data_IF_372859811586
#
_entry.id   IF_372859811586
#
_cell.length_a   1.000
_cell.length_b   1.000
_cell.length_c   1.000
_cell.angle_alpha   90.00
_cell.angle_beta   90.00
_cell.angle_gamma   90.00
#
_symmetry.space_group_name_H-M   'P 1'
#
loop_
_entity.id
_entity.type
_entity.pdbx_description
1 polymer ?
#
# COMPACT_ATOMS: atom_id res chain seq x y z
N UNK A 1 -3.16 -16.33 -9.61
CA UNK A 1 -2.01 -14.80 -9.39
C UNK A 1 -0.88 -15.42 -9.59
N UNK A 2 -0.30 -14.80 -10.72
CA UNK A 2 1.00 -14.85 -11.18
C UNK A 2 2.07 -13.24 -10.93
N UNK A 3 2.87 -13.53 -10.56
CA UNK A 3 4.04 -12.28 -10.52
C UNK A 3 4.95 -12.40 -11.29
N UNK A 4 5.51 -11.04 -11.11
CA UNK A 4 6.64 -10.62 -12.57
C UNK A 4 8.03 -11.25 -11.97
N UNK A 5 8.77 -12.06 -12.60
CA UNK A 5 9.78 -12.66 -12.54
C UNK A 5 11.10 -11.53 -12.49
N UNK A 6 10.84 -10.08 -13.07
CA UNK A 6 11.70 -9.41 -12.83
C UNK A 6 11.51 -8.52 -11.60
N UNK A 7 10.38 -7.89 -11.40
CA UNK A 7 10.24 -6.93 -10.58
C UNK A 7 9.20 -7.06 -9.15
N UNK A 8 8.54 -8.57 -9.24
CA UNK A 8 8.08 -8.94 -8.01
C UNK A 8 6.35 -8.74 -8.16
N UNK A 9 5.80 -7.60 -8.84
CA UNK A 9 4.88 -7.13 -9.28
C UNK A 9 3.98 -8.23 -9.32
N UNK A 10 2.52 -8.03 -8.45
CA UNK A 10 1.46 -9.23 -8.93
C UNK A 10 0.87 -8.85 -10.43
N UNK A 11 0.53 -9.82 -11.25
CA UNK A 11 0.19 -9.35 -12.48
C UNK A 11 -1.18 -9.86 -12.58
N UNK A 12 -2.18 -8.71 -12.95
CA UNK A 12 -3.56 -8.94 -13.19
C UNK A 12 -3.93 -10.24 -14.40
N UNK A 13 -4.67 -11.03 -14.54
CA UNK A 13 -5.36 -12.16 -15.36
C UNK A 13 -5.72 -11.49 -16.16
N UNK A 14 -4.57 -11.90 -17.58
CA UNK A 14 -4.71 -11.59 -19.13
C UNK A 14 -3.61 -10.62 -19.74
N UNK A 15 -2.39 -10.30 -18.57
CA UNK A 15 -1.77 -9.16 -18.83
C UNK A 15 -0.97 -9.45 -19.52
N UNK A 16 -0.47 -9.10 -21.12
CA UNK A 16 0.57 -9.43 -21.78
C UNK A 16 1.90 -8.72 -21.15
N UNK A 17 2.00 -7.87 -20.37
CA UNK A 17 3.43 -7.46 -20.09
C UNK A 17 2.96 -7.37 -18.55
N UNK A 18 4.07 -7.00 -17.81
CA UNK A 18 3.97 -6.19 -16.49
C UNK A 18 3.44 -4.66 -16.39
N UNK A 19 2.69 -4.11 -15.91
CA UNK A 19 2.32 -3.02 -15.73
C UNK A 19 3.14 -2.25 -14.76
N UNK A 20 4.04 -2.41 -14.13
CA UNK A 20 5.31 -2.24 -13.38
C UNK A 20 6.17 -1.50 -13.86
N UNK A 21 6.83 -2.27 -14.63
CA UNK A 21 8.01 -2.54 -15.38
C UNK A 21 7.93 -2.79 -16.55
N UNK A 22 7.01 -3.04 -17.21
CA UNK A 22 7.04 -3.16 -18.51
C UNK A 22 7.70 -4.77 -19.41
N UNK A 23 8.17 -5.55 -18.88
CA UNK A 23 8.49 -6.70 -18.77
C UNK A 23 7.63 -7.90 -19.63
N UNK A 24 7.89 -8.17 -20.68
CA UNK A 24 6.57 -9.33 -21.46
C UNK A 24 6.11 -10.09 -20.78
N UNK A 25 5.41 -10.68 -20.99
CA UNK A 25 4.94 -12.37 -19.68
C UNK A 25 4.60 -13.45 -20.95
N UNK A 26 5.72 -14.25 -20.76
CA UNK A 26 5.66 -15.37 -21.46
C UNK A 26 4.30 -16.23 -20.96
N UNK A 27 3.16 -15.95 -21.32
CA UNK A 27 1.95 -17.32 -20.54
C UNK A 27 2.11 -18.52 -20.84
N UNK A 28 2.69 -19.56 -20.12
CA UNK A 28 2.56 -20.78 -20.51
C UNK A 28 1.69 -21.44 -19.29
N UNK A 29 0.84 -22.09 -19.51
CA UNK A 29 -0.34 -22.16 -18.79
C UNK A 29 0.20 -23.95 -17.60
N UNK A 30 0.60 -23.61 -16.60
CA UNK A 30 0.94 -24.32 -15.94
C UNK A 30 -0.32 -25.15 -14.98
N UNK A 31 -0.94 -26.40 -15.30
CA UNK A 31 -1.39 -26.92 -14.76
C UNK A 31 -0.70 -28.14 -13.95
N UNK A 32 -0.98 -27.97 -12.72
CA UNK A 32 -0.39 -28.76 -11.75
C UNK A 32 1.08 -29.11 -11.49
N UNK A 33 1.95 -29.15 -10.80
CA UNK A 33 2.79 -29.94 -10.14
C UNK A 33 2.54 -30.75 -9.20
N UNK A 34 2.92 -32.11 -9.89
CA UNK A 34 2.69 -33.48 -8.85
C UNK A 34 4.29 -33.93 -8.85
N UNK A 35 4.64 -34.26 -7.76
CA UNK A 35 6.59 -35.22 -8.02
C UNK A 35 6.36 -36.17 -8.84
N UNK A 36 7.72 -36.50 -9.19
CA UNK A 36 8.17 -37.74 -9.58
C UNK A 36 9.77 -37.36 -10.17
N UNK A 37 10.51 -37.78 -10.19
CA UNK A 37 12.28 -37.64 -10.02
C UNK A 37 12.26 -39.09 -11.61
N UNK A 38 12.65 -38.93 -12.38
CA UNK A 38 13.93 -39.95 -12.82
C UNK A 38 14.63 -39.40 -14.44
N UNK A 39 15.31 -40.24 -14.71
CA UNK A 39 16.66 -40.17 -15.84
C UNK A 39 16.71 -40.98 -16.67
N UNK A 40 16.33 -40.72 -17.95
CA UNK A 40 17.12 -41.34 -19.25
C UNK A 40 16.96 -40.87 -20.30
N UNK A 41 17.71 -40.29 -21.03
CA UNK A 41 18.16 -40.77 -22.08
C UNK A 41 17.83 -40.67 -23.47
N UNK A 42 18.94 -39.98 -24.36
CA UNK A 42 18.59 -40.15 -26.20
C UNK A 42 17.98 -39.22 -26.97
N UNK A 43 18.36 -38.09 -27.26
CA UNK A 43 19.51 -38.59 -28.60
C UNK A 43 18.87 -38.26 -30.27
N UNK A 44 19.29 -37.46 -31.17
CA UNK A 44 19.06 -37.24 -32.38
C UNK A 44 17.67 -36.58 -32.90
N UNK A 45 17.54 -35.90 -33.80
CA UNK A 45 18.26 -35.76 -35.34
C UNK A 45 17.95 -34.27 -36.23
N UNK A 46 18.79 -34.22 -36.80
CA UNK A 46 18.85 -32.83 -37.41
C UNK A 46 18.12 -32.79 -38.67
N UNK A 47 18.21 -31.27 -39.05
CA UNK A 47 17.79 -30.89 -40.71
C UNK A 47 16.59 -31.07 -41.40
N UNK A 48 16.22 -30.22 -41.92
CA UNK A 48 16.28 -28.88 -42.61
C UNK A 48 15.39 -28.11 -43.57
N UNK A 49 15.53 -26.88 -44.81
CA UNK A 49 15.42 -26.59 -45.42
C UNK A 49 13.65 -26.01 -45.66
N UNK A 50 13.46 -24.78 -46.25
CA UNK A 50 13.62 -24.13 -47.22
C UNK A 50 13.05 -22.58 -47.38
N UNK A 51 13.65 -21.93 -47.71
CA UNK A 51 12.94 -20.46 -48.90
C UNK A 51 11.80 -20.12 -49.15
N UNK A 52 11.19 -19.11 -48.74
CA UNK A 52 11.53 -17.83 -49.54
C UNK A 52 9.80 -16.62 -49.57
N UNK A 53 9.94 -15.79 -48.89
CA UNK A 53 10.26 -14.21 -49.86
C UNK A 53 10.20 -12.70 -49.14
N UNK A 54 10.64 -11.97 -48.60
CA UNK A 54 11.11 -11.01 -49.45
C UNK A 54 10.27 -9.52 -49.97
N UNK A 55 10.48 -8.55 -48.67
CA UNK A 55 10.72 -7.24 -49.47
C UNK A 55 11.14 -6.36 -47.92
N UNK A 56 12.21 -5.36 -48.41
CA UNK A 56 12.85 -4.41 -48.03
C UNK A 56 11.83 -2.98 -47.86
N UNK A 57 12.91 -2.16 -47.25
CA UNK A 57 13.62 -1.44 -47.34
C UNK A 57 14.45 -0.61 -45.86
N UNK A 58 15.83 -0.52 -45.72
CA UNK A 58 17.06 0.44 -45.51
C UNK A 58 16.81 1.53 -45.09
N UNK A 59 17.37 2.10 -43.58
CA UNK A 59 18.91 1.52 -44.36
C UNK A 59 19.69 2.67 -42.25
N UNK A 60 20.20 2.03 -41.38
CA UNK A 60 21.74 1.60 -41.08
C UNK A 60 22.34 3.13 -40.15
N UNK A 61 22.69 2.79 -39.46
CA UNK A 61 23.63 3.59 -38.53
C UNK A 61 24.75 3.00 -37.12
N UNK A 62 25.59 1.78 -37.44
CA UNK A 62 25.53 1.23 -36.48
C UNK A 62 26.94 1.66 -36.34
N UNK A 63 28.31 1.67 -34.69
CA UNK A 63 29.20 1.09 -34.48
C UNK A 63 29.58 1.13 -33.37
N UNK A 64 29.76 0.08 -32.65
CA UNK A 64 30.77 0.34 -31.40
C UNK A 64 31.41 -1.11 -31.04
N UNK A 65 32.64 -0.54 -30.18
CA UNK A 65 33.61 -1.56 -29.54
C UNK A 65 35.08 -2.22 -30.45
N UNK A 66 36.18 -1.42 -29.78
CA UNK A 66 37.24 -2.04 -29.29
C UNK A 66 38.11 -2.92 -29.35
N UNK A 67 39.88 -2.41 -29.28
CA UNK A 67 40.72 -3.70 -28.84
C UNK A 67 41.91 -3.47 -29.94
N UNK A 68 43.08 -2.80 -29.65
CA UNK A 68 44.07 -2.93 -28.32
C UNK A 68 45.50 -3.24 -29.45
N UNK A 69 46.45 -2.71 -28.56
CA UNK A 69 47.90 -3.17 -28.80
C UNK A 69 48.83 -2.33 -29.63
N UNK A 70 49.71 -2.03 -29.70
CA UNK A 70 51.31 -2.50 -29.16
C UNK A 70 52.43 -1.37 -28.36
N UNK A 71 53.65 -2.39 -28.01
CA UNK A 71 54.69 -1.58 -27.41
C UNK A 71 55.51 -1.44 -28.52
N UNK A 72 56.82 -0.88 -27.73
CA UNK A 72 58.37 -0.74 -28.21
C UNK A 72 58.80 -0.62 -29.60
N UNK A 73 60.30 -0.08 -30.06
CA UNK A 73 61.29 0.09 -29.61
C UNK A 73 62.23 0.04 -30.99
N UNK A 74 63.07 1.22 -31.49
CA UNK A 74 64.14 1.19 -32.16
C UNK A 74 64.95 0.63 -33.26
N UNK A 75 65.40 1.92 -34.01
CA UNK A 75 66.87 1.82 -34.50
C UNK A 75 66.98 1.68 -36.18
N UNK A 76 68.05 2.69 -36.86
CA UNK A 76 68.55 2.98 -37.87
C UNK A 76 68.25 3.62 -38.62
N UNK A 77 68.79 4.58 -39.82
CA UNK A 77 70.18 4.78 -40.04
C UNK A 77 70.14 5.58 -40.89
N UNK A 78 70.85 6.06 -41.62
CA UNK A 78 71.51 7.48 -42.49
C UNK A 78 70.80 7.66 -43.90
N UNK A 79 70.61 8.46 -44.78
CA UNK A 79 71.69 9.28 -46.10
C UNK A 79 70.52 10.30 -46.89
N UNK A 80 70.59 11.46 -47.30
CA UNK A 80 72.01 12.48 -47.41
C UNK A 80 71.29 13.13 -48.50
N UNK A 81 72.62 14.10 -48.56
CA UNK A 81 72.53 15.52 -49.84
C UNK A 81 71.50 16.49 -49.86
N UNK A 82 71.53 17.61 -50.43
CA UNK A 82 72.72 18.18 -51.09
C UNK A 82 72.72 19.70 -51.16
N UNK A 83 73.52 20.46 -51.08
CA UNK A 83 73.66 22.22 -51.70
C UNK A 83 73.17 23.42 -51.03
N UNK A 84 73.49 24.26 -51.41
CA UNK A 84 74.75 25.00 -51.74
C UNK A 84 74.31 26.78 -51.65
N UNK A 85 75.50 27.51 -50.99
CA UNK A 85 75.96 28.96 -51.49
C UNK A 85 77.26 29.48 -50.80
N UNK A 86 77.70 29.82 -51.10
CA UNK A 86 79.54 30.01 -51.07
C UNK A 86 79.55 31.92 -50.61
N UNK A 87 80.54 32.32 -49.96
CA UNK A 87 81.25 33.63 -50.35
C UNK A 87 82.25 33.30 -49.66
N UNK A 88 83.86 33.37 -50.17
CA UNK A 88 85.47 33.48 -49.54
C UNK A 88 85.52 34.88 -49.77
N UNK A 89 86.37 35.46 -48.76
CA UNK A 89 87.82 34.74 -49.36
C UNK A 89 88.64 35.79 -48.24
N UNK A 90 90.02 35.07 -47.62
CA UNK A 90 91.52 35.43 -47.01
C UNK A 90 91.87 35.88 -46.04
N UNK A 91 92.62 36.38 -45.02
CA UNK A 91 93.31 37.02 -45.03
C UNK A 91 94.40 36.95 -43.63
N UNK A 92 95.31 36.58 -43.28
CA UNK A 92 96.14 36.23 -42.21
C UNK A 92 95.83 35.85 -40.58
N UNK A 93 96.81 34.47 -39.94
CA UNK A 93 97.53 33.53 -39.11
C UNK A 93 97.55 34.61 -37.67
N UNK A 94 96.63 34.39 -37.07
CA UNK A 94 97.04 34.03 -35.51
C UNK A 94 96.05 33.00 -34.63
N UNK A 95 97.52 32.72 -33.66
CA UNK A 95 97.27 32.16 -32.36
C UNK A 95 96.11 31.03 -32.24
N UNK A 96 96.85 29.88 -31.47
CA UNK A 96 96.43 28.68 -30.60
C UNK A 96 94.90 29.34 -29.39
N UNK A 97 93.55 29.05 -29.57
CA UNK A 97 93.01 29.21 -29.09
C UNK A 97 92.14 28.03 -28.20
N UNK A 98 92.11 27.95 -26.65
CA UNK A 98 92.31 27.07 -25.66
C UNK A 98 90.75 26.31 -25.51
N UNK A 99 90.39 25.22 -25.34
CA UNK A 99 88.73 24.37 -24.85
C UNK A 99 88.05 25.63 -23.95
N UNK A 100 86.11 25.74 -24.37
CA UNK A 100 85.63 26.55 -23.26
C UNK A 100 85.51 25.63 -22.05
N UNK A 101 85.96 26.86 -20.93
CA UNK A 101 86.48 26.62 -19.82
C UNK A 101 85.18 26.43 -18.77
N UNK A 102 84.12 26.10 -19.15
CA UNK A 102 82.79 26.08 -18.83
C UNK A 102 82.35 24.50 -18.81
N UNK A 103 82.69 23.56 -19.55
CA UNK A 103 82.36 22.59 -19.51
C UNK A 103 83.61 21.78 -18.79
N UNK A 104 84.86 22.03 -18.82
CA UNK A 104 85.53 21.40 -18.00
C UNK A 104 85.68 21.45 -16.89
N UNK A 105 85.13 23.02 -16.18
CA UNK A 105 85.12 22.97 -14.51
C UNK A 105 83.29 22.13 -14.03
N UNK A 106 82.68 21.62 -14.82
CA UNK A 106 81.57 20.81 -14.99
C UNK A 106 82.00 19.38 -14.32
N UNK A 107 83.27 19.37 -14.71
CA UNK A 107 83.74 17.40 -14.24
C UNK A 107 84.29 17.10 -13.43
N UNK A 108 85.04 18.68 -12.73
CA UNK A 108 86.09 18.71 -11.97
C UNK A 108 85.78 19.38 -10.55
N UNK A 109 84.93 20.03 -10.79
CA UNK A 109 84.83 20.92 -9.29
C UNK A 109 83.07 20.32 -8.43
N UNK A 110 83.32 19.58 -7.17
CA UNK A 110 82.08 18.61 -6.54
C UNK A 110 80.96 19.91 -6.09
N UNK A 111 81.86 21.31 -5.83
CA UNK A 111 80.89 22.24 -5.60
C UNK A 111 79.93 22.97 -6.84
N UNK A 112 80.13 23.37 -7.88
CA UNK A 112 79.85 23.26 -8.83
C UNK A 112 78.61 22.66 -9.42
N UNK A 113 79.60 21.59 -9.53
CA UNK A 113 77.94 20.24 -9.67
C UNK A 113 76.82 20.22 -9.21
N UNK A 114 77.36 20.66 -7.65
CA UNK A 114 76.32 20.51 -6.60
C UNK A 114 75.10 21.54 -6.51
N UNK A 115 75.71 22.68 -7.24
CA UNK A 115 74.89 24.11 -7.10
C UNK A 115 74.19 24.29 -8.70
N UNK A 116 74.93 23.26 -10.04
CA UNK A 116 73.67 23.35 -11.07
C UNK A 116 72.53 22.34 -10.62
N UNK A 117 72.81 21.46 -9.95
CA UNK A 117 71.69 19.95 -9.40
C UNK A 117 70.83 20.36 -8.37
N UNK A 118 71.47 21.17 -7.52
CA UNK A 118 70.36 21.70 -7.00
C UNK A 118 69.57 22.74 -7.44
N UNK A 119 69.92 23.84 -8.36
CA UNK A 119 68.87 24.83 -8.82
C UNK A 119 68.43 24.61 -9.78
N UNK A 120 68.68 23.06 -10.87
CA UNK A 120 67.52 22.54 -11.45
C UNK A 120 66.68 21.28 -10.45
N UNK A 121 67.10 20.74 -9.42
CA UNK A 121 66.46 19.66 -8.71
C UNK A 121 64.67 21.08 -7.82
N UNK A 122 65.40 22.30 -7.60
CA UNK A 122 64.72 23.37 -6.99
C UNK A 122 63.71 23.71 -8.65
N UNK A 123 63.97 23.93 -9.48
CA UNK A 123 63.54 24.57 -10.11
C UNK A 123 62.20 23.11 -10.78
N UNK A 124 62.66 21.87 -10.96
CA UNK A 124 61.54 21.10 -10.87
C UNK A 124 60.29 20.23 -9.12
N UNK A 125 61.09 20.96 -8.80
CA UNK A 125 60.61 21.11 -7.18
C UNK A 125 59.81 22.10 -7.24
N UNK A 126 59.33 23.20 -7.47
CA UNK A 126 58.73 24.77 -7.81
C UNK A 126 57.88 24.49 -8.71
N UNK A 127 58.65 23.63 -10.03
CA UNK A 127 57.52 23.56 -11.02
C UNK A 127 56.35 22.29 -10.32
N UNK A 128 57.08 21.18 -10.25
CA UNK A 128 56.13 20.62 -9.14
C UNK A 128 55.06 20.78 -8.27
N UNK A 129 55.34 21.74 -7.26
CA UNK A 129 54.83 22.46 -6.42
C UNK A 129 53.86 23.49 -7.05
N UNK A 130 53.46 24.03 -8.43
CA UNK A 130 53.17 24.96 -9.27
C UNK A 130 52.26 23.95 -9.70
N UNK A 131 52.76 22.81 -10.72
CA UNK A 131 51.23 22.15 -10.92
C UNK A 131 51.50 21.54 -10.20
N UNK A 132 51.56 21.08 -9.21
CA UNK A 132 50.69 20.15 -7.23
C UNK A 132 49.49 21.33 -7.36
N UNK A 133 49.79 22.46 -7.10
CA UNK A 133 48.95 23.76 -6.55
C UNK A 133 47.68 23.55 -7.83
N UNK A 134 48.27 23.82 -8.87
CA UNK A 134 47.06 23.93 -9.96
C UNK A 134 46.54 22.32 -10.42
N UNK A 135 46.39 21.45 -10.07
CA UNK A 135 46.00 20.12 -9.67
C UNK A 135 45.49 19.69 -8.60
N UNK A 136 45.63 20.41 -7.45
CA UNK A 136 45.12 19.71 -6.12
C UNK A 136 43.74 20.34 -6.20
N UNK A 137 43.54 19.12 -5.77
CA UNK A 137 41.65 19.28 -5.81
C UNK A 137 41.50 20.60 -5.36
N UNK A 138 40.27 21.05 -5.43
CA UNK A 138 39.64 21.88 -4.23
C UNK A 138 38.37 21.60 -3.72
N UNK A 139 39.13 21.90 -2.45
CA UNK A 139 37.70 21.43 -1.26
C UNK A 139 36.38 22.18 -1.12
N UNK A 140 35.12 21.50 -1.05
CA UNK A 140 34.15 22.05 -0.89
C UNK A 140 33.65 21.87 0.31
N UNK A 141 33.19 22.28 1.23
CA UNK A 141 32.58 22.32 2.62
C UNK A 141 31.28 21.91 2.08
N UNK A 142 30.41 20.92 2.36
CA UNK A 142 29.08 20.75 1.84
C UNK A 142 28.13 21.39 3.33
N UNK A 143 28.89 21.51 4.22
CA UNK A 143 28.07 21.95 5.58
C UNK A 143 27.98 23.82 5.66
N UNK A 144 28.71 24.16 4.72
CA UNK A 144 28.46 25.58 4.20
C UNK A 144 27.11 26.08 3.68
N UNK A 145 26.43 25.38 2.98
CA UNK A 145 25.62 25.23 2.21
C UNK A 145 24.05 24.24 2.88
N UNK A 146 23.72 24.16 3.92
CA UNK A 146 23.12 23.16 4.65
C UNK A 146 22.70 24.18 5.44
N UNK A 147 21.15 24.06 5.39
CA UNK A 147 20.20 25.27 6.79
C UNK A 147 19.39 23.69 7.58
N UNK A 148 19.38 23.32 8.67
CA UNK A 148 18.56 23.04 9.60
C UNK A 148 17.57 23.64 10.01
N UNK A 149 16.57 23.92 9.71
CA UNK A 149 15.47 24.55 10.54
C UNK A 149 14.47 23.34 11.23
N UNK A 150 13.75 23.61 12.44
CA UNK A 150 13.09 22.72 13.33
C UNK A 150 11.72 23.29 13.19
N UNK A 151 10.50 22.98 12.79
CA UNK A 151 9.13 22.91 12.70
C UNK A 151 8.06 22.18 13.18
N UNK A 152 7.19 22.46 13.66
CA UNK A 152 5.73 21.73 14.14
C UNK A 152 5.36 22.37 15.76
N UNK A 153 5.21 21.16 16.57
CA UNK A 153 5.10 21.64 17.91
C UNK A 153 5.80 20.69 19.01
N UNK A 154 6.05 21.68 20.08
CA UNK A 154 7.16 21.02 20.82
C UNK A 154 6.88 19.71 21.30
N UNK A 155 7.75 18.17 21.59
CA UNK A 155 7.21 16.91 21.58
C UNK A 155 6.95 15.96 20.54
N UNK A 156 6.43 16.73 19.00
CA UNK A 156 6.30 16.23 18.11
C UNK A 156 6.90 17.13 16.83
N UNK A 157 8.24 17.56 17.38
CA UNK A 157 9.08 18.55 15.98
C UNK A 157 9.78 17.95 15.07
N UNK A 158 9.77 18.34 13.95
CA UNK A 158 10.54 17.88 12.55
C UNK A 158 11.60 18.67 12.37
N UNK A 159 12.62 18.09 11.77
CA UNK A 159 13.84 18.77 11.41
C UNK A 159 13.60 18.43 9.80
N UNK A 160 13.57 19.81 8.94
CA UNK A 160 14.03 19.92 8.05
C UNK A 160 15.41 20.56 7.37
N UNK A 161 15.58 19.99 6.43
CA UNK A 161 16.51 20.02 5.63
C UNK A 161 16.81 21.18 4.26
N UNK A 162 17.15 21.66 4.56
CA UNK A 162 17.13 23.07 3.09
C UNK A 162 18.99 22.74 2.81
N UNK A 163 18.84 22.53 1.35
CA UNK A 163 20.29 22.61 0.91
C UNK A 163 20.32 23.71 -0.35
N UNK A 164 21.19 24.84 -0.09
CA UNK A 164 21.29 26.23 -1.23
C UNK A 164 22.45 25.42 -2.30
N UNK A 165 21.24 24.58 -3.10
CA UNK A 165 21.47 24.00 -4.63
C UNK A 165 22.35 24.79 -5.51
N UNK A 166 21.93 25.82 -5.42
CA UNK A 166 22.54 27.14 -6.29
C UNK A 166 24.22 27.39 -5.72
N UNK A 167 23.99 27.97 -4.86
CA UNK A 167 25.05 28.39 -3.97
C UNK A 167 26.46 26.51 -4.03
N UNK A 168 25.63 25.62 -3.95
CA UNK A 168 26.46 24.31 -3.60
C UNK A 168 27.14 24.13 -4.93
N UNK A 169 26.21 24.60 -6.68
CA UNK A 169 26.47 23.75 -7.26
C UNK A 169 27.10 24.90 -8.24
N UNK A 170 27.14 26.34 -8.03
CA UNK A 170 28.08 27.22 -8.07
C UNK A 170 29.39 26.97 -7.60
N UNK A 171 29.83 26.53 -6.38
CA UNK A 171 30.63 25.90 -5.37
C UNK A 171 31.10 24.51 -6.11
N UNK A 172 30.53 23.93 -6.12
CA UNK A 172 30.97 22.81 -6.97
C UNK A 172 32.02 23.03 -8.67
N UNK A 173 30.99 23.98 -9.42
CA UNK A 173 31.72 24.58 -10.93
C UNK A 173 32.83 25.09 -10.46
N UNK A 174 33.16 26.05 -9.00
CA UNK A 174 34.10 26.64 -9.23
C UNK A 174 35.47 25.70 -8.89
N UNK A 175 35.10 24.59 -8.12
CA UNK A 175 35.69 24.18 -8.04
C UNK A 175 36.32 22.77 -9.01
N UNK A 176 35.84 22.38 -9.26
CA UNK A 176 36.02 21.04 -10.77
C UNK A 176 36.44 21.97 -12.09
N UNK A 177 36.09 22.76 -12.46
CA UNK A 177 36.58 24.02 -13.74
C UNK A 177 36.02 23.20 -14.81
N UNK A 178 36.87 23.23 -15.75
CA UNK A 178 36.40 22.34 -17.04
C UNK A 178 36.13 20.88 -17.01
N UNK A 179 36.62 19.95 -15.57
CA UNK A 179 36.19 18.50 -15.50
C UNK A 179 34.73 18.80 -15.14
N UNK A 180 34.14 19.74 -14.88
CA UNK A 180 33.18 19.40 -14.24
C UNK A 180 31.53 20.27 -14.66
N UNK A 181 31.85 20.83 -15.81
CA UNK A 181 31.44 21.89 -16.21
C UNK A 181 30.41 21.37 -17.79
N UNK A 182 30.32 19.75 -17.88
CA UNK A 182 29.29 19.22 -18.59
C UNK A 182 28.20 18.55 -17.30
N UNK A 183 27.09 19.35 -17.54
CA UNK A 183 25.48 18.80 -17.30
C UNK A 183 25.79 17.73 -16.04
N UNK A 184 26.45 16.42 -16.98
CA UNK A 184 26.90 15.33 -16.35
C UNK A 184 27.49 15.66 -15.18
N UNK A 185 28.61 15.81 -15.32
CA UNK A 185 29.53 15.73 -14.31
C UNK A 185 29.21 16.69 -13.25
N UNK A 186 28.37 17.43 -12.90
CA UNK A 186 27.48 18.18 -11.85
C UNK A 186 26.57 17.19 -11.34
N UNK A 187 25.60 17.01 -12.09
CA UNK A 187 24.75 16.01 -11.63
C UNK A 187 25.14 14.86 -10.76
N UNK A 188 26.14 14.26 -11.05
CA UNK A 188 26.61 12.92 -10.66
C UNK A 188 27.25 13.30 -9.35
N UNK A 189 28.19 14.49 -9.30
CA UNK A 189 28.76 15.25 -7.73
C UNK A 189 27.43 15.17 -6.91
N UNK A 190 26.48 15.77 -7.67
CA UNK A 190 25.47 16.20 -6.74
C UNK A 190 24.35 15.33 -5.79
N UNK A 191 23.81 14.07 -6.58
CA UNK A 191 23.62 13.04 -6.90
C UNK A 191 24.64 11.96 -5.89
N UNK A 192 25.36 12.36 -5.70
CA UNK A 192 26.46 11.53 -4.33
C UNK A 192 26.15 11.90 -3.18
N UNK A 193 25.76 13.62 -2.91
CA UNK A 193 25.73 13.91 -1.56
C UNK A 193 24.91 13.70 -1.05
N UNK A 194 24.12 13.33 0.06
CA UNK A 194 23.08 13.42 0.98
C UNK A 194 23.19 14.29 2.33
N UNK A 195 22.40 13.92 2.82
CA UNK A 195 22.37 15.01 4.19
C UNK A 195 21.43 14.40 4.89
N UNK A 196 21.40 14.21 6.41
CA UNK A 196 20.62 13.76 7.59
C UNK A 196 20.56 14.24 8.34
N UNK A 197 19.51 14.20 9.23
CA UNK A 197 19.44 14.70 10.73
C UNK A 197 18.75 13.42 11.16
N UNK A 198 19.30 13.10 12.40
CA UNK A 198 18.93 12.29 13.72
C UNK A 198 19.00 12.40 15.32
N UNK A 199 18.05 12.39 16.20
CA UNK A 199 16.55 12.12 15.19
C UNK A 199 15.93 13.12 14.60
N UNK A 200 15.03 13.22 13.35
CA UNK A 200 14.51 14.29 12.34
C UNK A 200 13.09 14.37 12.86
N UNK A 201 12.41 13.47 13.82
CA UNK A 201 11.06 13.51 14.08
C UNK A 201 10.91 13.44 16.01
N UNK A 202 9.79 13.38 16.19
CA UNK A 202 9.20 13.45 17.68
C UNK A 202 10.72 14.31 18.78
N UNK A 203 10.80 15.75 18.08
CA UNK A 203 11.78 16.40 18.84
C UNK A 203 11.12 17.35 19.31
N UNK A 204 12.07 17.68 20.54
CA UNK A 204 11.29 18.53 22.05
C UNK A 204 12.40 19.52 21.83
N UNK A 205 11.97 20.92 22.56
CA UNK A 205 12.96 22.40 22.37
C UNK A 205 14.04 21.78 23.99
N UNK A 206 15.57 21.63 23.16
CA UNK A 206 16.46 21.60 23.76
C UNK A 206 17.05 19.86 23.99
N UNK A 207 16.21 19.03 22.53
CA UNK A 207 17.05 17.90 22.30
C UNK A 207 18.38 18.26 21.79
N UNK A 208 19.22 17.45 21.01
CA UNK A 208 20.21 17.62 20.18
C UNK A 208 19.77 16.29 19.15
N UNK A 209 20.07 17.13 17.71
CA UNK A 209 20.16 16.34 16.59
C UNK A 209 21.39 15.99 16.08
N UNK A 210 21.61 15.11 15.33
CA UNK A 210 23.17 15.21 14.73
C UNK A 210 22.78 15.39 12.96
N UNK A 211 23.48 16.26 12.82
CA UNK A 211 23.68 16.46 11.05
C UNK A 211 24.94 15.59 10.60
N UNK A 212 24.46 14.44 9.69
CA UNK A 212 25.71 13.58 8.84
C UNK A 212 25.49 13.82 7.52
N UNK A 213 26.84 13.89 7.04
CA UNK A 213 26.75 14.36 5.83
C UNK A 213 27.44 13.30 5.06
N UNK A 214 27.04 12.83 3.84
CA UNK A 214 27.61 11.47 3.31
C UNK A 214 27.44 11.98 1.94
N UNK A 215 28.51 11.39 1.08
CA UNK A 215 29.37 11.67 0.09
C UNK A 215 30.52 10.27 -0.69
N UNK A 216 30.23 10.56 -2.35
CA UNK A 216 30.61 9.60 -2.76
C UNK A 216 32.45 10.30 -3.06
N UNK A 217 33.46 9.77 -2.07
CA UNK A 217 35.00 10.45 -2.63
C UNK A 217 35.03 10.22 -3.80
N UNK A 218 34.56 8.76 -4.50
CA UNK A 218 35.55 8.54 -5.74
C UNK A 218 35.00 9.73 -7.05
N UNK A 219 34.16 9.69 -6.82
CA UNK A 219 33.33 10.35 -7.88
C UNK A 219 33.28 12.06 -7.62
N UNK A 220 33.81 12.45 -6.67
CA UNK A 220 34.26 13.87 -6.25
C UNK A 220 35.71 13.96 -6.93
N UNK A 221 36.54 12.76 -6.75
CA UNK A 221 37.64 12.55 -7.29
C UNK A 221 37.96 12.41 -8.73
N UNK A 222 36.69 11.81 -9.56
CA UNK A 222 36.76 11.75 -10.42
C UNK A 222 36.79 13.38 -11.43
N UNK A 223 36.15 14.23 -10.95
CA UNK A 223 35.85 15.57 -11.45
C UNK A 223 36.99 16.33 -10.66
N UNK A 224 38.11 16.11 -9.95
CA UNK A 224 38.66 17.48 -9.26
C UNK A 224 38.27 17.93 -8.00
N UNK A 225 37.33 17.31 -7.48
CA UNK A 225 36.81 17.94 -6.68
C UNK A 225 37.58 17.18 -4.96
N UNK A 226 37.50 17.67 -3.64
CA UNK A 226 37.31 17.49 -2.45
C UNK A 226 36.42 17.58 -1.99
N UNK A 227 35.36 16.67 -1.52
CA UNK A 227 34.18 17.14 -0.55
C UNK A 227 34.35 16.66 0.79
N UNK A 228 34.10 17.71 1.65
CA UNK A 228 34.26 17.85 3.09
C UNK A 228 32.75 17.59 4.21
N UNK A 229 32.32 17.17 4.86
CA UNK A 229 30.64 17.77 5.72
C UNK A 229 31.49 17.44 7.19
N UNK A 230 31.10 18.12 7.82
CA UNK A 230 31.28 18.24 9.60
C UNK A 230 30.05 17.75 10.12
N UNK A 231 30.49 16.45 10.37
CA UNK A 231 28.78 16.09 11.46
C UNK A 231 29.07 17.04 12.34
N UNK A 232 27.75 17.94 13.09
CA UNK A 232 27.57 18.60 13.90
C UNK A 232 26.51 18.13 14.97
N UNK A 233 26.31 18.71 15.56
CA UNK A 233 25.35 18.64 17.18
C UNK A 233 24.53 19.96 16.88
N UNK A 234 23.44 19.66 16.36
CA UNK A 234 22.22 21.18 16.68
C UNK A 234 21.55 20.70 18.28
N UNK A 235 21.32 22.28 18.92
CA UNK A 235 20.69 22.27 20.10
C UNK A 235 19.27 22.14 19.05
N UNK A 236 17.99 21.89 19.37
CA UNK A 236 16.45 21.77 19.08
C UNK A 236 16.24 23.38 19.51
N UNK A 237 15.36 24.04 18.83
CA UNK A 237 15.06 25.07 19.31
C UNK A 237 13.42 25.53 18.32
N UNK A 238 12.60 26.38 18.82
CA UNK A 238 11.68 27.20 17.90
C UNK A 238 10.53 26.52 17.67
N UNK A 239 10.41 25.22 18.13
CA UNK A 239 9.55 24.48 17.94
C UNK A 239 8.44 25.15 18.87
N UNK A 240 6.84 24.98 18.91
CA UNK A 240 5.99 25.73 19.39
C UNK A 240 5.79 25.05 20.51
N UNK A 241 5.21 25.60 21.86
CA UNK A 241 4.96 25.21 22.70
C UNK A 241 3.56 25.50 23.16
N UNK A 242 2.65 24.58 22.88
CA UNK A 242 0.88 23.85 21.79
C UNK A 242 0.24 22.77 22.98
N UNK A 243 -0.21 22.84 23.68
CA UNK A 243 -1.19 21.75 24.15
C UNK A 243 -1.58 20.37 23.24
N UNK A 244 -0.94 19.11 23.68
CA UNK A 244 -0.70 18.27 22.73
C UNK A 244 -2.36 17.34 23.31
N UNK A 245 -3.65 17.02 21.79
CA UNK A 245 -4.88 16.23 22.40
C UNK A 245 -4.45 14.83 21.78
N UNK A 246 -5.26 14.22 22.31
CA UNK A 246 -5.58 12.99 21.42
C UNK A 246 -7.04 12.95 21.21
N UNK A 247 -7.45 13.68 20.32
CA UNK A 247 -8.86 13.76 19.59
C UNK A 247 -10.08 12.42 19.87
N UNK A 248 -9.08 11.45 19.78
CA UNK A 248 -10.11 9.91 19.67
C UNK A 248 -10.34 9.84 21.21
N UNK A 249 -10.05 10.10 22.47
CA UNK A 249 -10.33 10.26 24.19
C UNK A 249 -11.77 11.25 23.89
N UNK A 250 -12.39 11.88 22.75
CA UNK A 250 -13.90 12.38 22.82
C UNK A 250 -14.60 11.58 21.85
N UNK A 251 -14.07 11.15 21.28
CA UNK A 251 -14.75 10.21 20.00
C UNK A 251 -16.05 9.36 20.51
N UNK A 252 -17.08 8.90 20.36
CA UNK A 252 -18.01 7.90 20.69
C UNK A 252 -18.54 7.65 19.13
N UNK A 253 -18.25 6.57 19.26
CA UNK A 253 -18.53 5.72 18.00
C UNK A 253 -20.46 4.99 18.36
N UNK A 254 -21.41 5.74 17.03
CA UNK A 254 -22.93 5.09 17.52
C UNK A 254 -23.15 4.28 16.27
N UNK A 255 -23.61 3.23 16.60
CA UNK A 255 -23.33 2.34 15.39
C UNK A 255 -25.51 1.90 14.71
N UNK A 256 -25.94 2.73 13.69
CA UNK A 256 -26.80 2.56 13.01
C UNK A 256 -27.44 1.07 12.39
N UNK A 257 -28.69 0.61 12.08
CA UNK A 257 -28.54 -0.56 11.15
C UNK A 257 -28.63 -1.68 11.96
N UNK A 258 -28.11 -2.54 10.86
CA UNK A 258 -28.11 -4.29 11.24
C UNK A 258 -27.73 -5.11 10.42
N UNK A 259 -26.82 -6.00 10.52
CA UNK A 259 -26.35 -6.67 9.83
C UNK A 259 -27.07 -7.03 8.63
N UNK A 260 -26.22 -7.46 7.62
CA UNK A 260 -24.51 -6.89 7.40
C UNK A 260 -24.56 -5.21 6.90
N UNK A 261 -25.63 -4.57 7.21
CA UNK A 261 -25.36 -3.00 7.10
C UNK A 261 -25.33 -2.07 8.13
N UNK A 262 -24.73 -2.09 8.76
CA UNK A 262 -24.10 -1.63 10.30
C UNK A 262 -23.34 -0.42 9.60
N UNK A 263 -23.74 1.04 10.22
CA UNK A 263 -23.73 2.13 9.75
C UNK A 263 -23.23 2.68 10.95
N UNK A 264 -21.48 2.91 11.19
CA UNK A 264 -20.89 4.25 12.34
C UNK A 264 -21.19 4.84 12.35
N UNK A 265 -21.72 6.06 13.22
CA UNK A 265 -21.48 7.62 13.40
C UNK A 265 -20.45 7.66 14.41
N UNK A 266 -19.88 8.86 13.81
CA UNK A 266 -18.70 9.56 14.72
C UNK A 266 -19.60 10.76 15.70
N UNK A 267 -19.35 10.46 16.88
CA UNK A 267 -19.96 12.06 17.89
C UNK A 267 -18.65 12.28 18.90
N UNK A 268 -18.70 13.20 18.63
CA UNK A 268 -17.94 14.31 19.12
C UNK A 268 -17.68 15.17 20.30
N UNK A 269 -17.52 14.96 21.85
CA UNK A 269 -17.83 15.60 23.04
C UNK A 269 -17.03 17.07 22.93
N UNK A 270 -17.50 17.77 22.34
CA UNK A 270 -16.57 19.26 22.09
C UNK A 270 -17.02 19.88 23.34
N UNK A 271 -17.61 19.80 24.65
CA UNK A 271 -17.98 20.58 25.56
C UNK A 271 -16.94 21.24 26.63
N UNK A 272 -15.94 20.68 26.26
CA UNK A 272 -14.72 20.35 27.25
C UNK A 272 -13.58 21.83 26.01
N UNK A 273 -13.28 20.90 24.82
CA UNK A 273 -12.10 21.34 24.53
C UNK A 273 -13.38 21.62 22.53
N UNK A 274 -13.19 23.15 22.66
CA UNK A 274 -13.83 23.87 21.37
C UNK A 274 -13.43 24.10 20.32
N UNK A 275 -12.12 23.59 20.06
CA UNK A 275 -11.00 22.94 19.33
C UNK A 275 -11.26 21.29 18.35
N UNK A 276 -12.39 21.10 19.12
CA UNK A 276 -12.42 19.93 18.34
C UNK A 276 -13.46 19.92 17.68
N UNK A 277 -14.29 21.18 17.55
CA UNK A 277 -15.27 21.26 16.26
C UNK A 277 -14.71 21.84 15.07
N UNK A 278 -13.29 21.84 15.07
CA UNK A 278 -12.40 22.63 13.90
C UNK A 278 -11.86 20.91 12.99
N UNK A 279 -12.05 19.90 13.56
CA UNK A 279 -11.63 18.81 13.34
C UNK A 279 -12.20 17.88 12.36
N UNK A 280 -12.12 17.57 11.26
CA UNK A 280 -12.99 16.36 9.92
C UNK A 280 -12.64 15.87 10.85
N UNK A 281 -13.78 14.46 10.79
CA UNK A 281 -13.73 12.80 11.05
C UNK A 281 -14.17 12.29 9.97
N UNK A 282 -13.71 11.60 9.33
CA UNK A 282 -13.97 10.74 8.54
C UNK A 282 -13.45 8.84 8.55
N UNK A 283 -14.24 8.10 8.00
CA UNK A 283 -14.63 6.82 8.01
C UNK A 283 -13.53 6.30 6.33
N UNK A 284 -12.80 4.96 6.68
CA UNK A 284 -12.43 4.09 5.82
C UNK A 284 -13.66 3.33 5.54
N UNK A 285 -14.64 3.20 6.07
CA UNK A 285 -15.52 2.20 5.46
C UNK A 285 -16.65 2.93 5.92
N UNK A 286 -17.94 3.50 5.36
CA UNK A 286 -19.28 3.99 6.40
C UNK A 286 -20.36 3.13 6.53
N UNK A 287 -20.54 1.77 5.90
CA UNK A 287 -21.72 0.58 5.42
C UNK A 287 -20.78 -0.63 5.29
N UNK A 288 -21.97 -1.35 5.45
CA UNK A 288 -21.79 -2.83 4.77
C UNK A 288 -20.69 -3.58 6.26
N UNK A 289 -21.01 -3.34 7.56
CA UNK A 289 -20.51 -3.61 8.35
C UNK A 289 -21.10 -4.90 9.26
N UNK A 290 -20.63 -5.59 9.36
CA UNK A 290 -20.94 -6.78 10.32
C UNK A 290 -20.53 -6.61 11.78
N UNK A 291 -21.35 -6.91 13.15
CA UNK A 291 -20.65 -7.45 14.60
C UNK A 291 -19.20 -7.82 13.75
N UNK A 292 -18.20 -6.86 14.80
CA UNK A 292 -16.69 -7.70 14.99
C UNK A 292 -15.72 -7.22 13.83
N UNK A 293 -16.82 -6.49 12.56
CA UNK A 293 -15.88 -5.98 11.58
C UNK A 293 -14.79 -4.61 11.99
N UNK A 294 -13.98 -4.77 11.58
CA UNK A 294 -12.80 -3.16 12.07
C UNK A 294 -12.96 -2.84 10.90
N UNK A 295 -13.32 -0.62 10.95
CA UNK A 295 -13.61 0.42 10.65
C UNK A 295 -11.95 1.17 10.91
N UNK A 296 -11.26 2.42 10.33
CA UNK A 296 -10.92 3.43 10.63
C UNK A 296 -11.55 4.61 11.07
N UNK A 297 -11.36 4.78 12.11
CA UNK A 297 -11.45 6.82 12.07
C UNK A 297 -10.49 7.29 11.87
N UNK A 298 -10.23 8.38 10.49
CA UNK A 298 -9.26 9.49 10.62
C UNK A 298 -9.91 10.98 11.39
N UNK A 299 -9.04 11.73 11.77
CA UNK A 299 -8.53 13.11 12.58
C UNK A 299 -8.37 13.67 11.75
N UNK A 300 -8.56 15.20 10.70
CA UNK A 300 -8.19 15.90 9.87
C UNK A 300 -8.09 17.08 10.17
N UNK A 301 -7.31 17.45 10.21
CA UNK A 301 -6.95 19.14 10.34
C UNK A 301 -5.33 19.96 9.56
N UNK A 302 -5.78 21.10 9.69
CA UNK A 302 -4.25 21.65 9.35
C UNK A 302 -3.69 22.03 9.91
N UNK A 303 -2.08 21.74 10.07
CA UNK A 303 -1.34 21.77 11.12
C UNK A 303 -1.03 23.06 11.46
N UNK A 304 -0.49 23.50 10.54
CA UNK A 304 -0.49 25.06 10.86
C UNK A 304 -1.37 25.68 11.27
N UNK A 305 -2.56 25.58 10.82
CA UNK A 305 -3.94 26.39 11.92
C UNK A 305 -4.10 25.19 13.20
N UNK A 306 -3.48 24.42 13.39
CA UNK A 306 -3.98 23.49 15.00
C UNK A 306 -2.78 24.19 15.94
N UNK A 307 -1.83 24.07 15.06
CA UNK A 307 -0.87 24.87 15.75
C UNK A 307 -1.07 26.54 16.13
N UNK A 308 -1.72 27.51 15.31
CA UNK A 308 -1.98 28.70 15.61
C UNK A 308 -3.26 28.37 16.74
N UNK A 309 -3.55 27.74 16.61
CA UNK A 309 -4.79 27.61 17.69
C UNK A 309 -4.52 27.16 19.03
N UNK A 310 -2.92 26.91 18.82
CA UNK A 310 -2.16 26.06 20.32
C UNK A 310 -2.32 24.82 20.69
N UNK A 311 -2.68 24.04 19.71
CA UNK A 311 -2.64 22.52 19.43
C UNK A 311 -2.24 21.85 18.82
N UNK A 312 -1.67 20.29 18.98
CA UNK A 312 -1.73 19.49 17.66
C UNK A 312 -2.53 17.80 18.39
N UNK A 313 -2.66 17.49 17.53
CA UNK A 313 -2.83 16.55 17.46
C UNK A 313 -2.14 15.68 17.91
N UNK A 314 -1.95 14.20 19.26
CA UNK A 314 -1.08 13.02 18.88
C UNK A 314 -1.73 11.87 18.47
N UNK A 315 -2.82 11.51 17.88
CA UNK A 315 -2.85 10.67 16.93
C UNK A 315 -4.07 11.09 16.11
N UNK A 316 -4.12 10.59 14.30
CA UNK A 316 -5.27 11.37 13.35
C UNK A 316 -5.45 9.79 13.06
N UNK A 317 -5.55 8.74 13.08
CA UNK A 317 -5.99 7.60 12.94
C UNK A 317 -6.17 6.93 14.25
N UNK A 318 -7.32 5.87 14.50
CA UNK A 318 -7.91 4.74 15.24
C UNK A 318 -8.97 3.79 14.86
N UNK A 319 -8.32 2.90 14.81
CA UNK A 319 -9.07 1.55 14.57
C UNK A 319 -10.25 1.13 15.43
N UNK A 320 -11.91 1.02 14.99
CA UNK A 320 -12.93 0.74 16.12
C UNK A 320 -13.05 -0.92 15.67
N UNK A 321 -13.39 -1.50 16.34
CA UNK A 321 -14.56 -2.96 16.15
C UNK A 321 -15.70 -2.74 16.33
N UNK A 322 -16.51 -2.97 15.71
CA UNK A 322 -18.06 -2.85 15.36
C UNK A 322 -18.64 -3.49 16.54
N UNK A 323 -19.33 -3.30 17.21
CA UNK A 323 -20.25 -3.80 18.68
C UNK A 323 -21.82 -3.52 18.47
N UNK A 324 -22.32 -4.64 17.49
CA UNK A 324 -23.82 -4.43 17.33
C UNK A 324 -24.61 -4.49 18.67
N UNK A 325 -25.04 -3.89 18.96
CA UNK A 325 -26.38 -4.07 19.99
C UNK A 325 -27.30 -4.92 20.32
N UNK A 326 -27.94 -4.76 18.66
CA UNK A 326 -28.76 -5.60 17.97
C UNK A 326 -28.60 -6.55 16.90
N UNK A 327 -29.00 -8.01 17.56
CA UNK A 327 -28.48 -8.82 16.26
C UNK A 327 -29.85 -9.24 15.74
N UNK A 328 -30.06 -10.07 14.49
CA UNK A 328 -30.93 -10.67 13.78
C UNK A 328 -30.42 -12.49 15.00
N UNK A 329 -31.87 -12.74 15.15
CA UNK A 329 -31.59 -13.89 15.24
C UNK A 329 -31.64 -14.98 14.76
N UNK A 330 -30.33 -15.59 15.37
CA UNK A 330 -29.34 -16.85 14.29
C UNK A 330 -29.96 -18.30 14.62
N UNK A 331 -30.49 -18.25 15.70
CA UNK A 331 -31.33 -19.55 16.28
C UNK A 331 -32.30 -19.37 17.06
N UNK A 332 -33.42 -20.45 17.07
CA UNK A 332 -34.37 -20.98 17.87
C UNK A 332 -34.44 -20.80 19.18
N UNK A 333 -32.62 -21.88 19.43
CA UNK A 333 -32.06 -22.18 20.65
C UNK A 333 -31.46 -20.89 21.23
N UNK A 334 -31.31 -19.54 20.87
CA UNK A 334 -30.39 -18.92 21.30
C UNK A 334 -31.38 -17.80 21.72
N UNK A 335 -32.76 -18.20 22.10
CA UNK A 335 -34.19 -17.94 22.76
C UNK A 335 -34.35 -18.01 24.25
N UNK A 336 -34.59 -17.37 24.82
CA UNK A 336 -34.70 -17.57 26.52
C UNK A 336 -36.45 -17.90 26.56
N UNK A 337 -37.05 -19.04 27.14
CA UNK A 337 -38.52 -19.15 27.28
C UNK A 337 -39.37 -18.25 27.35
N UNK A 338 -39.24 -17.13 27.96
CA UNK A 338 -39.70 -15.96 27.89
C UNK A 338 -39.89 -15.20 26.64
N UNK A 339 -38.63 -15.42 25.99
CA UNK A 339 -38.52 -14.27 24.71
C UNK A 339 -39.37 -15.54 23.63
N UNK A 340 -39.07 -16.82 23.60
CA UNK A 340 -39.94 -17.64 22.53
C UNK A 340 -42.10 -17.55 22.89
N UNK A 341 -41.78 -17.57 24.30
CA UNK A 341 -43.58 -17.14 24.61
C UNK A 341 -44.04 -15.84 24.24
N UNK A 342 -43.16 -14.99 24.20
CA UNK A 342 -43.73 -13.91 23.45
C UNK A 342 -44.09 -13.80 22.10
N UNK A 343 -42.91 -14.05 21.55
CA UNK A 343 -43.51 -14.28 20.03
C UNK A 343 -44.34 -15.33 19.53
N UNK A 344 -44.82 -16.71 20.67
CA UNK A 344 -45.23 -17.55 20.33
C UNK A 344 -46.78 -16.84 20.72
N UNK A 345 -46.87 -16.05 21.72
CA UNK A 345 -48.05 -15.55 22.02
C UNK A 345 -48.56 -14.37 20.76
N UNK A 346 -47.83 -13.44 20.04
CA UNK A 346 -48.14 -12.95 18.80
C UNK A 346 -48.45 -13.76 17.68
N UNK A 347 -48.55 -15.12 17.73
CA UNK A 347 -48.65 -15.49 16.56
C UNK A 347 -49.78 -16.10 16.86
N UNK A 348 -50.12 -16.78 18.19
CA UNK A 348 -51.51 -16.94 18.28
C UNK A 348 -52.87 -16.10 18.92
N UNK A 349 -52.02 -14.60 19.03
CA UNK A 349 -53.04 -13.44 18.79
C UNK A 349 -53.37 -13.24 17.32
N UNK A 350 -52.52 -13.39 16.23
CA UNK A 350 -52.64 -13.38 15.10
C UNK A 350 -53.65 -14.69 14.39
N UNK A 351 -53.27 -15.65 14.98
CA UNK A 351 -53.83 -16.82 14.50
C UNK A 351 -55.78 -16.33 14.66
N UNK A 352 -56.00 -15.99 16.34
CA UNK A 352 -56.95 -15.78 16.56
C UNK A 352 -57.88 -14.95 15.97
N UNK A 353 -57.39 -13.79 15.78
CA UNK A 353 -57.45 -12.42 15.02
C UNK A 353 -57.90 -12.80 13.87
N UNK A 354 -57.29 -13.51 12.82
CA UNK A 354 -57.71 -14.10 11.50
C UNK A 354 -58.91 -14.97 11.50
N UNK A 355 -58.94 -15.92 12.58
CA UNK A 355 -59.94 -16.78 12.51
C UNK A 355 -61.26 -16.03 13.01
N UNK A 356 -60.90 -15.41 13.69
CA UNK A 356 -63.24 -14.73 14.14
C UNK A 356 -63.97 -14.13 13.25
N UNK A 357 -63.00 -13.87 11.78
CA UNK A 357 -64.01 -13.84 10.52
C UNK A 357 -64.11 -15.28 9.77
N UNK A 358 -63.90 -16.40 10.21
CA UNK A 358 -63.96 -17.60 9.33
C UNK A 358 -65.25 -18.20 9.45
N UNK A 359 -65.90 -18.87 8.62
CA UNK A 359 -67.43 -19.45 9.21
C UNK A 359 -67.15 -21.06 9.56
N UNK A 360 -66.13 -21.72 9.86
CA UNK A 360 -65.56 -23.06 10.87
C UNK A 360 -65.01 -22.67 11.69
N UNK A 361 -64.87 -23.04 13.34
CA UNK A 361 -63.85 -23.26 14.14
C UNK A 361 -62.52 -24.19 14.31
N UNK A 362 -61.51 -23.53 15.39
CA UNK A 362 -60.33 -24.17 15.05
C UNK A 362 -60.27 -24.38 17.05
N UNK A 363 -59.54 -25.83 17.27
CA UNK A 363 -58.83 -26.14 18.24
C UNK A 363 -57.95 -25.29 18.94
N UNK A 364 -57.87 -25.21 20.13
CA UNK A 364 -56.79 -24.31 20.73
C UNK A 364 -55.26 -24.59 19.69
N UNK A 365 -54.76 -23.87 19.26
CA UNK A 365 -53.45 -23.81 18.26
C UNK A 365 -52.21 -24.59 19.12
N UNK A 366 -51.95 -25.61 18.59
CA UNK A 366 -51.03 -26.50 19.28
C UNK A 366 -49.53 -26.36 18.63
N UNK A 367 -48.17 -26.00 19.37
CA UNK A 367 -47.21 -25.10 18.86
C UNK A 367 -46.27 -26.88 18.46
N UNK A 368 -45.96 -26.61 16.94
CA UNK A 368 -45.09 -28.04 16.62
C UNK A 368 -43.73 -27.61 16.62
N UNK A 369 -43.53 -26.53 16.20
CA UNK A 369 -42.27 -26.26 16.01
C UNK A 369 -42.21 -24.77 14.94
N UNK A 370 -40.95 -24.22 14.57
CA UNK A 370 -40.53 -23.58 13.64
C UNK A 370 -39.52 -23.55 12.63
N UNK A 371 -39.53 -22.79 12.05
CA UNK A 371 -38.66 -23.15 10.63
C UNK A 371 -37.89 -21.38 10.70
N UNK A 372 -36.56 -21.19 10.97
CA UNK A 372 -35.51 -20.38 10.62
C UNK A 372 -35.16 -19.76 9.20
N UNK A 373 -34.91 -18.97 8.89
CA UNK A 373 -34.64 -18.74 7.82
C UNK A 373 -33.95 -17.54 7.65
N UNK A 374 -32.29 -17.96 8.04
CA UNK A 374 -31.63 -16.94 7.81
C UNK A 374 -30.74 -15.99 6.44
N UNK A 375 -30.74 -14.90 5.81
CA UNK A 375 -30.78 -14.38 4.38
C UNK A 375 -29.22 -14.71 4.18
N UNK A 376 -28.79 -15.19 3.22
CA UNK A 376 -27.56 -15.38 2.91
C UNK A 376 -26.74 -14.33 2.24
N UNK A 377 -27.50 -13.28 1.65
CA UNK A 377 -27.05 -12.17 0.67
C UNK A 377 -28.35 -11.08 0.97
N UNK A 378 -28.27 -10.10 1.81
CA UNK A 378 -29.67 -8.83 1.56
C UNK A 378 -29.50 -8.54 0.39
N UNK A 379 -30.46 -8.90 -0.58
CA UNK A 379 -30.80 -8.34 -1.84
C UNK A 379 -32.09 -7.62 -1.23
N UNK A 380 -32.30 -6.79 -0.68
CA UNK A 380 -33.66 -5.59 -0.31
C UNK A 380 -34.40 -6.79 0.25
N UNK A 381 -34.48 -7.36 0.74
CA UNK A 381 -35.64 -8.47 1.51
C UNK A 381 -34.85 -8.47 3.51
N UNK A 382 -36.22 -9.33 3.87
CA UNK A 382 -35.94 -9.32 5.15
C UNK A 382 -34.51 -10.02 5.64
N UNK A 383 -33.97 -9.81 6.97
CA UNK A 383 -32.96 -9.84 7.38
C UNK A 383 -32.97 -11.70 8.12
N UNK A 384 -34.34 -12.15 8.70
CA UNK A 384 -34.45 -13.39 8.66
C UNK A 384 -35.98 -13.82 8.21
N UNK A 385 -36.87 -14.91 8.59
CA UNK A 385 -37.84 -15.09 8.56
C UNK A 385 -38.00 -16.51 9.76
N UNK A 386 -38.96 -16.30 10.77
CA UNK A 386 -39.11 -16.77 11.60
C UNK A 386 -40.33 -17.47 11.55
N UNK A 387 -40.99 -18.86 10.89
CA UNK A 387 -42.05 -19.36 10.83
C UNK A 387 -42.26 -19.95 12.46
N UNK A 388 -43.01 -19.33 12.66
CA UNK A 388 -44.16 -20.39 14.47
C UNK A 388 -45.61 -21.04 13.35
N UNK A 389 -45.00 -22.29 13.86
CA UNK A 389 -46.28 -23.56 13.09
C UNK A 389 -46.78 -24.18 14.67
N UNK A 390 -48.22 -24.00 13.84
CA UNK A 390 -49.11 -24.26 15.01
C UNK A 390 -49.76 -25.57 14.08
N UNK A 391 -50.56 -26.34 14.65
CA UNK A 391 -51.12 -27.43 14.48
C UNK A 391 -52.70 -26.99 15.35
N UNK A 392 -53.48 -27.49 14.36
CA UNK A 392 -55.15 -27.34 14.81
C UNK A 392 -56.07 -28.10 14.44
N UNK A 393 -57.74 -28.66 14.71
CA UNK A 393 -58.09 -29.22 14.12
C UNK A 393 -59.10 -27.96 13.98
N UNK A 394 -59.59 -28.19 12.47
CA UNK A 394 -60.86 -26.93 12.22
C UNK A 394 -61.89 -27.77 11.93
N UNK A 395 -62.99 -27.46 12.48
CA UNK A 395 -64.10 -28.17 12.25
C UNK A 395 -65.36 -27.20 11.43
N UNK A 396 -65.79 -27.57 10.75
CA UNK A 396 -67.13 -26.38 9.70
C UNK A 396 -67.99 -26.42 10.95
N UNK A 397 -68.99 -25.19 10.99
CA UNK A 397 -69.78 -24.80 12.06
C UNK A 397 -71.12 -25.01 11.53
N UNK A 398 -71.33 -24.71 10.09
CA UNK A 398 -72.85 -24.51 9.88
C UNK A 398 -73.11 -25.10 9.07
N UNK A 399 -72.96 -26.08 7.80
CA UNK A 399 -73.11 -27.29 7.04
C UNK A 399 -72.78 -28.76 7.27
N UNK A 400 -71.53 -29.18 7.42
CA UNK A 400 -70.82 -29.96 7.96
C UNK A 400 -70.46 -30.44 6.23
N UNK A 401 -69.87 -29.36 5.67
CA UNK A 401 -69.61 -29.20 4.38
C UNK A 401 -67.91 -29.88 4.32
N UNK A 402 -67.11 -30.19 5.30
CA UNK A 402 -65.97 -31.12 5.32
C UNK A 402 -65.76 -31.46 7.02
N UNK A 403 -65.02 -32.77 6.87
CA UNK A 403 -64.77 -33.52 8.29
C UNK A 403 -63.59 -32.76 9.49
N UNK A 404 -64.04 -33.09 10.15
CA UNK A 404 -63.03 -32.30 11.48
C UNK A 404 -61.59 -32.50 10.54
N UNK A 405 -60.45 -31.49 9.93
CA UNK A 405 -59.19 -31.55 9.38
C UNK A 405 -58.31 -31.07 10.56
N UNK A 406 -57.22 -31.95 10.18
CA UNK A 406 -56.06 -31.50 10.62
C UNK A 406 -55.36 -30.12 9.83
N UNK A 407 -54.86 -29.15 10.29
CA UNK A 407 -54.62 -27.83 9.49
C UNK A 407 -53.39 -27.01 10.22
N UNK A 408 -52.27 -27.09 9.55
CA UNK A 408 -50.84 -26.26 9.90
C UNK A 408 -51.19 -24.76 9.78
N UNK A 409 -51.27 -24.02 10.42
CA UNK A 409 -50.98 -22.53 10.68
C UNK A 409 -49.44 -22.05 10.95
N UNK A 410 -49.09 -21.79 9.91
CA UNK A 410 -47.16 -21.29 9.77
C UNK A 410 -47.97 -19.88 9.99
N UNK A 411 -47.15 -18.86 11.36
CA UNK A 411 -47.09 -17.50 11.73
C UNK A 411 -45.77 -16.80 10.91
N UNK A 412 -45.44 -16.24 9.90
CA UNK A 412 -44.14 -15.42 9.59
C UNK A 412 -44.55 -14.20 10.13
N UNK A 413 -43.36 -14.15 11.18
CA UNK A 413 -42.39 -12.89 12.01
C UNK A 413 -41.34 -13.00 11.61
N UNK A 414 -41.23 -11.51 10.59
CA UNK A 414 -40.28 -10.82 10.18
C UNK A 414 -39.31 -10.25 10.55
N UNK A 415 -38.17 -10.23 10.36
CA UNK A 415 -36.97 -9.56 11.02
C UNK A 415 -36.86 -9.38 12.68
N UNK A 416 -36.53 -10.58 13.24
CA UNK A 416 -36.39 -10.92 14.63
C UNK A 416 -35.31 -10.42 14.86
N UNK A 417 -35.35 -9.83 15.80
CA UNK A 417 -34.21 -9.10 16.47
C UNK A 417 -33.64 -9.41 17.48
N UNK A 418 -32.40 -9.44 18.48
CA UNK A 418 -32.01 -9.97 19.61
C UNK A 418 -31.82 -8.96 20.58
N UNK A 419 -31.60 -8.04 21.11
CA UNK A 419 -30.90 -7.09 22.04
C UNK A 419 -30.22 -7.62 22.78
N UNK A 420 -28.74 -6.91 22.74
CA UNK A 420 -27.79 -7.06 24.23
C UNK A 420 -28.25 -7.34 25.51
N UNK A 421 -29.74 -6.07 25.66
CA UNK A 421 -30.36 -6.46 26.74
C UNK A 421 -31.75 -7.29 27.32
N UNK A 422 -31.26 -8.17 26.22
CA UNK A 422 -32.36 -9.80 25.93
C UNK A 422 -33.63 -8.91 25.71
N UNK A 423 -34.02 -7.41 25.16
CA UNK A 423 -35.35 -7.29 24.25
C UNK A 423 -35.42 -7.54 23.10
N UNK A 424 -36.60 -8.31 22.69
CA UNK A 424 -37.12 -8.39 21.33
C UNK A 424 -37.81 -7.51 20.86
N UNK A 425 -37.67 -7.37 19.27
CA UNK A 425 -38.21 -6.66 18.34
C UNK A 425 -38.66 -7.26 17.07
N UNK A 426 -39.29 -7.21 16.13
CA UNK A 426 -39.78 -7.44 15.02
C UNK A 426 -40.59 -6.84 14.17
N UNK A 427 -40.63 -6.77 12.47
CA UNK A 427 -41.11 -6.12 11.73
C UNK A 427 -42.53 -6.09 11.82
N UNK A 428 -43.21 -7.43 11.70
CA UNK A 428 -44.34 -8.21 11.58
C UNK A 428 -44.51 -9.77 11.88
N UNK A 429 -45.49 -9.47 12.35
CA UNK A 429 -46.19 -11.40 12.82
C UNK A 429 -47.18 -11.73 12.11
N UNK A 430 -47.04 -11.75 10.97
CA UNK A 430 -48.48 -12.29 10.28
C UNK A 430 -48.74 -13.67 9.87
N UNK A 431 -50.31 -14.17 10.07
CA UNK A 431 -50.60 -15.70 9.13
C UNK A 431 -50.23 -16.05 8.16
N UNK A 432 -49.46 -16.86 7.97
CA UNK A 432 -48.93 -17.13 5.95
C UNK A 432 -49.90 -17.46 5.47
N UNK A 433 -50.61 -16.47 4.16
CA UNK A 433 -51.55 -16.65 3.57
C UNK A 433 -51.75 -17.80 2.75
N UNK A 434 -52.19 -18.82 3.16
CA UNK A 434 -52.44 -19.98 2.04
C UNK A 434 -53.86 -20.67 2.52
N UNK A 435 -54.90 -20.90 1.33
CA UNK A 435 -55.95 -21.60 1.44
C UNK A 435 -56.20 -23.15 0.93
N UNK A 436 -56.73 -24.09 1.66
CA UNK A 436 -56.53 -25.31 0.93
C UNK A 436 -57.96 -25.90 1.49
N UNK A 437 -58.40 -26.84 0.08
CA UNK A 437 -60.00 -27.35 -0.04
C UNK A 437 -59.64 -28.52 0.79
N UNK A 438 -60.48 -28.76 1.94
CA UNK A 438 -60.63 -30.17 2.75
C UNK A 438 -60.92 -31.24 1.45
N UNK A 439 -61.92 -30.73 0.48
CA UNK A 439 -62.62 -31.61 -0.21
C UNK A 439 -62.92 -31.11 -1.56
N UNK A 440 -64.02 -31.75 -2.45
CA UNK A 440 -64.03 -31.12 -3.51
C UNK A 440 -65.28 -30.17 -3.08
N UNK A 441 -65.51 -29.51 -2.18
CA UNK A 441 -66.42 -28.53 -2.37
C UNK A 441 -65.58 -27.12 -2.51
N UNK A 442 -66.80 -26.04 -1.97
CA UNK A 442 -66.51 -24.24 -1.96
C UNK A 442 -65.44 -24.00 -0.95
N UNK A 443 -65.34 -24.83 0.10
CA UNK A 443 -64.95 -23.97 1.60
C UNK A 443 -63.56 -24.68 1.57
N UNK A 444 -62.80 -23.31 2.18
CA UNK A 444 -61.20 -23.55 2.10
C UNK A 444 -61.20 -23.38 3.79
N UNK A 445 -60.18 -24.05 4.65
CA UNK A 445 -59.03 -23.29 5.59
C UNK A 445 -58.40 -22.85 5.34
N UNK A 446 -57.66 -22.07 6.27
CA UNK A 446 -56.44 -21.63 6.04
C UNK A 446 -55.60 -21.92 6.48
N UNK A 447 -54.52 -22.15 5.82
CA UNK A 447 -53.13 -23.14 6.23
C UNK A 447 -53.23 -23.84 5.26
N UNK A 448 -52.33 -25.03 5.80
CA UNK A 448 -52.01 -26.10 5.00
C UNK A 448 -52.04 -27.50 5.07
N UNK A 449 -52.71 -28.20 4.76
CA UNK A 449 -53.22 -29.55 4.86
C UNK A 449 -52.57 -30.90 4.46
N UNK A 450 -51.26 -30.79 4.09
CA UNK A 450 -49.82 -31.25 3.97
C UNK A 450 -48.71 -30.90 4.25
N UNK A 451 -47.90 -30.97 5.56
CA UNK A 451 -47.13 -30.08 6.36
C UNK A 451 -45.98 -30.33 5.09
N UNK A 452 -45.65 -31.70 4.09
CA UNK A 452 -44.76 -31.39 2.98
C UNK A 452 -44.47 -30.29 1.71
N UNK A 453 -45.92 -29.71 1.42
CA UNK A 453 -46.69 -28.93 1.00
C UNK A 453 -45.97 -27.45 1.67
N UNK A 454 -46.14 -27.48 2.70
CA UNK A 454 -45.99 -26.57 3.73
C UNK A 454 -44.09 -26.46 3.76
N UNK A 455 -43.80 -27.13 3.89
CA UNK A 455 -42.37 -27.61 3.91
C UNK A 455 -41.51 -26.74 3.01
N UNK A 456 -42.10 -27.40 1.72
CA UNK A 456 -41.34 -27.10 0.10
C UNK A 456 -41.74 -25.61 -0.21
N UNK A 457 -43.05 -25.12 0.40
CA UNK A 457 -43.04 -24.23 0.20
C UNK A 457 -42.79 -22.90 0.84
N UNK A 458 -42.03 -23.22 2.39
CA UNK A 458 -41.98 -22.12 2.76
C UNK A 458 -40.23 -21.92 3.37
N UNK A 459 -39.85 -23.16 3.11
CA UNK A 459 -38.53 -23.68 3.64
C UNK A 459 -37.85 -24.21 2.08
N UNK A 460 -37.98 -24.67 1.41
CA UNK A 460 -37.26 -25.52 0.20
C UNK A 460 -37.83 -24.45 -0.99
N UNK A 461 -38.40 -23.81 -1.61
CA UNK A 461 -38.24 -22.67 -2.22
C UNK A 461 -37.87 -21.81 -1.84
N UNK A 462 -36.76 -21.44 -0.64
CA UNK A 462 -36.65 -20.33 -0.59
C UNK A 462 -34.90 -20.56 -0.08
N UNK A 463 -34.32 -21.47 -0.02
CA UNK A 463 -32.88 -22.16 -0.18
C UNK A 463 -32.09 -21.64 -0.96
N UNK A 464 -32.57 -20.67 -2.01
CA UNK A 464 -31.37 -20.11 -2.63
C UNK A 464 -31.21 -18.94 -2.35
N UNK A 465 -32.05 -18.33 -1.41
CA UNK A 465 -31.90 -16.71 -0.77
C UNK A 465 -31.39 -16.92 0.52
N UNK A 466 -31.90 -17.57 1.19
CA UNK A 466 -31.66 -18.40 3.16
C UNK A 466 -31.06 -19.62 2.95
N UNK A 467 -30.55 -19.29 4.41
CA UNK A 467 -30.07 -20.91 5.20
C UNK A 467 -31.25 -21.58 6.05
N UNK A 468 -31.89 -22.40 5.88
CA UNK A 468 -33.26 -22.58 6.51
C UNK A 468 -32.67 -23.82 7.28
N UNK A 469 -33.15 -23.46 9.10
CA UNK A 469 -33.02 -24.59 10.24
C UNK A 469 -34.36 -24.82 10.36
N UNK A 470 -34.41 -26.38 11.05
CA UNK A 470 -36.01 -27.31 11.31
C UNK A 470 -35.45 -27.50 12.44
N UNK A 471 -36.85 -26.58 13.55
CA UNK A 471 -37.01 -26.67 14.81
C UNK A 471 -38.09 -27.87 15.42
N UNK A 472 -37.91 -28.95 15.84
CA UNK A 472 -39.31 -29.40 16.24
C UNK A 472 -39.38 -31.13 15.78
N UNK A 473 -39.33 -32.03 16.30
CA UNK A 473 -39.48 -33.36 15.57
C UNK A 473 -40.55 -33.41 14.32
N UNK A 474 -41.96 -32.87 14.70
CA UNK A 474 -43.12 -33.16 14.06
C UNK A 474 -42.38 -32.73 12.93
N UNK A 475 -41.78 -31.08 12.66
CA UNK A 475 -41.33 -30.65 11.21
C UNK A 475 -40.73 -31.25 10.50
N UNK A 476 -39.98 -31.53 10.86
CA UNK A 476 -38.74 -32.42 10.72
C UNK A 476 -39.52 -33.22 9.71
N UNK A 477 -40.32 -34.28 10.52
CA UNK A 477 -40.74 -35.50 9.39
C UNK A 477 -41.57 -34.63 8.10
N UNK A 478 -41.59 -33.43 7.97
CA UNK A 478 -42.55 -32.86 6.69
C UNK A 478 -41.09 -32.78 5.68
N UNK A 479 -40.18 -33.33 5.55
CA UNK A 479 -39.52 -32.77 4.30
C UNK A 479 -37.42 -32.31 4.49
N UNK A 480 -37.48 -32.18 6.29
CA UNK A 480 -35.89 -32.87 6.36
C UNK A 480 -35.12 -33.76 6.05
#
# INVERSE_FOLDING_TARGET
MSFCGNCGTQIPEGSDFCPNCGQKIDVVANAQQTTTQNQAEQQANQQGTDATDANQAQQQGTYQANQGTYQANQQGAYQANQGNFQGQQYGYANQVKQPNAFMERLKTDKKMQGICVGVVALIVLLIGLVVWRVNAAKTVDISDYVTVTFEGADSAGTAVVDIDEDKLYNALTDAGGDKIISYYGQYEVMNSIDVTVTPNEDLSNGDKVTVQYTYSKAIAKKYGIKLKGKDEKIKVSGLKDVEAIDPFEYVTIKYEGMEPYIYPEVEVDSSKIKFLDEIYFSLDTYSGLSDGDEFTVTAEIDEDYALSQGYYLKETEKTYTVNADNKYLASVDDLTETQLAELQKAATDEITAEMATEDYTISEPAYIGAYLLNAKEKSYSSGNKLYLVYQVQATDTEDGEFADTTVYMPVEIEDVVVSSDGTIDYYSADLYWNYEYPNDGWTSVYGYLDGGEMYNELVTANVSDYTATVYGDALKAFGE
#
